data_IF_515180226023
#
_entry.id   IF_515180226023
#
_cell.length_a   1.000
_cell.length_b   1.000
_cell.length_c   1.000
_cell.angle_alpha   90.00
_cell.angle_beta   90.00
_cell.angle_gamma   90.00
#
_symmetry.space_group_name_H-M   'P 1'
#
loop_
_entity.id
_entity.type
_entity.pdbx_description
1 polymer ?
#
# COMPACT_ATOMS: atom_id res chain seq x y z
N UNK A 1 13.77 -16.99 19.79
CA UNK A 1 13.15 -16.35 19.19
C UNK A 1 13.57 -14.79 20.28
N UNK A 2 13.60 -13.91 19.73
CA UNK A 2 13.80 -12.65 20.25
C UNK A 2 12.77 -12.30 21.65
N UNK A 3 13.11 -11.59 22.58
CA UNK A 3 12.09 -11.15 23.35
C UNK A 3 11.58 -9.39 23.14
N UNK A 4 12.01 -9.24 21.93
CA UNK A 4 11.02 -7.88 21.11
C UNK A 4 9.32 -8.05 21.31
N UNK A 5 8.81 -6.95 22.12
CA UNK A 5 7.19 -6.82 22.07
C UNK A 5 7.21 -6.02 21.49
N UNK A 6 6.14 -6.66 19.91
CA UNK A 6 5.82 -6.14 18.70
C UNK A 6 4.19 -5.53 18.79
N UNK A 7 3.68 -4.80 17.79
CA UNK A 7 2.04 -4.37 17.94
C UNK A 7 1.14 -5.57 17.74
N UNK A 8 -0.26 -5.36 18.45
CA UNK A 8 -0.61 -6.61 18.78
C UNK A 8 -1.34 -7.41 17.54
N UNK A 9 -1.43 -6.33 16.66
CA UNK A 9 -1.76 -7.12 15.23
C UNK A 9 -0.30 -8.18 14.60
N UNK A 10 0.57 -8.04 15.08
CA UNK A 10 2.09 -8.72 13.90
C UNK A 10 1.74 -10.11 14.75
N UNK A 11 1.66 -11.19 13.43
CA UNK A 11 1.57 -11.95 14.05
C UNK A 11 2.70 -12.88 14.30
N UNK A 12 3.09 -13.54 15.26
CA UNK A 12 4.35 -13.90 15.63
C UNK A 12 4.79 -15.09 14.88
N UNK A 13 4.13 -15.99 14.45
CA UNK A 13 3.46 -17.32 13.82
C UNK A 13 4.46 -16.77 12.20
N UNK A 14 4.29 -15.88 12.05
CA UNK A 14 4.72 -15.08 10.55
C UNK A 14 5.91 -14.13 10.32
N UNK A 15 7.16 -15.19 10.02
CA UNK A 15 8.26 -15.01 9.40
C UNK A 15 8.39 -13.30 8.92
N UNK A 16 7.87 -13.69 8.12
CA UNK A 16 7.40 -12.33 6.82
C UNK A 16 6.50 -11.26 7.21
N UNK A 17 5.86 -11.41 8.32
CA UNK A 17 4.96 -10.69 8.82
C UNK A 17 5.52 -9.99 9.77
N UNK A 18 6.37 -10.56 10.73
CA UNK A 18 7.77 -9.99 11.33
C UNK A 18 8.49 -8.84 10.81
N UNK A 19 9.33 -9.47 9.87
CA UNK A 19 9.91 -8.97 9.51
C UNK A 19 9.32 -7.52 8.63
N UNK A 20 7.94 -7.15 8.11
CA UNK A 20 7.47 -6.15 7.79
C UNK A 20 7.22 -5.20 8.43
N UNK A 21 6.30 -5.57 9.77
CA UNK A 21 6.77 -5.00 11.49
C UNK A 21 8.09 -4.19 11.51
N UNK A 22 9.16 -4.89 11.84
CA UNK A 22 10.27 -4.77 12.22
C UNK A 22 11.23 -3.93 11.14
N UNK A 23 10.97 -4.00 10.34
CA UNK A 23 11.39 -3.44 8.40
C UNK A 23 11.41 -2.49 7.56
N UNK A 24 9.90 -2.46 7.49
CA UNK A 24 9.43 -1.67 6.77
C UNK A 24 8.18 -0.98 6.96
N UNK A 25 7.49 -1.37 8.13
CA UNK A 25 6.23 -0.71 8.08
C UNK A 25 6.56 0.34 9.34
N UNK A 26 5.58 1.86 8.92
CA UNK A 26 5.63 3.14 9.80
C UNK A 26 7.19 2.94 9.26
N UNK A 27 8.18 2.86 8.31
CA UNK A 27 9.31 3.64 8.12
C UNK A 27 9.31 4.51 7.21
N UNK A 28 10.08 5.26 7.04
CA UNK A 28 9.53 6.51 5.54
C UNK A 28 10.60 5.84 4.20
N UNK A 29 9.66 5.58 3.16
CA UNK A 29 10.32 5.25 2.42
C UNK A 29 9.37 5.89 0.88
N UNK A 30 10.13 6.65 0.34
CA UNK A 30 9.28 7.49 -0.64
C UNK A 30 10.02 7.35 -1.95
N UNK A 31 10.79 5.96 -2.32
CA UNK A 31 11.01 5.71 -3.72
C UNK A 31 9.33 5.42 -4.27
N UNK A 32 10.02 6.01 -5.58
CA UNK A 32 8.16 6.15 -6.38
C UNK A 32 8.01 4.36 -6.99
N UNK A 33 9.03 3.34 -6.81
CA UNK A 33 8.18 2.37 -7.34
C UNK A 33 7.86 1.62 -5.76
N UNK A 34 8.50 1.83 -4.82
CA UNK A 34 7.51 1.31 -3.80
C UNK A 34 7.04 2.27 -2.93
N UNK A 35 6.11 3.18 -3.44
CA UNK A 35 4.99 4.14 -3.56
C UNK A 35 3.59 3.57 -4.26
N UNK A 36 4.04 3.09 -5.49
CA UNK A 36 3.58 2.99 -6.54
C UNK A 36 3.28 1.18 -5.75
N UNK A 37 4.05 0.14 -6.00
CA UNK A 37 4.42 -1.06 -5.20
C UNK A 37 3.05 -1.53 -4.35
N UNK A 38 3.21 -0.31 -3.06
CA UNK A 38 2.58 -0.62 -1.52
C UNK A 38 1.07 0.18 -1.90
N UNK A 39 0.74 1.37 -2.82
CA UNK A 39 -0.81 1.55 -3.28
C UNK A 39 -1.71 0.48 -4.18
N UNK A 40 -0.80 -0.55 -4.64
CA UNK A 40 -1.69 -1.52 -5.97
C UNK A 40 -1.77 -2.67 -4.62
N UNK A 41 -0.72 -2.74 -3.27
CA UNK A 41 -0.96 -4.27 -2.61
C UNK A 41 -2.17 -3.42 -1.59
N UNK A 42 -1.95 -2.67 -1.24
CA UNK A 42 -2.99 -1.53 -0.07
C UNK A 42 -4.55 -1.78 -1.05
N UNK A 43 -4.51 -1.56 -2.14
CA UNK A 43 -5.46 -1.35 -2.74
C UNK A 43 -6.39 -3.07 -3.27
N UNK A 44 -5.87 -4.51 -2.98
CA UNK A 44 -5.79 -5.51 -2.66
C UNK A 44 -6.31 -5.95 -1.24
N UNK A 45 -6.09 -5.35 -0.43
CA UNK A 45 -6.92 -5.35 0.98
C UNK A 45 -8.17 -5.39 0.93
N UNK A 46 -9.04 -4.92 0.50
CA UNK A 46 -10.51 -4.67 0.48
C UNK A 46 -11.01 -5.96 0.72
N UNK A 47 -11.48 -6.13 2.29
CA UNK A 47 -12.51 -7.64 2.84
C UNK A 47 -11.37 -8.74 3.25
N UNK A 48 -9.97 -8.58 3.17
CA UNK A 48 -9.05 -9.02 3.23
C UNK A 48 -7.94 -8.43 4.70
N UNK A 49 -6.98 -9.44 5.20
CA UNK A 49 -5.75 -9.57 6.42
C UNK A 49 -4.71 -8.77 5.10
N UNK A 50 -4.09 -7.65 5.97
CA UNK A 50 -3.23 -7.23 5.51
C UNK A 50 -1.65 -8.83 5.32
N UNK A 51 -1.98 -9.70 6.16
CA UNK A 51 -1.24 -10.90 6.37
C UNK A 51 -1.66 -11.37 5.02
N UNK A 52 -2.92 -11.76 4.28
CA UNK A 52 -2.87 -12.57 3.43
C UNK A 52 -2.51 -11.75 2.19
N UNK A 53 -2.93 -10.49 1.56
CA UNK A 53 -1.66 -9.66 1.24
C UNK A 53 -0.09 -9.89 0.47
N UNK A 54 0.32 -9.75 1.90
CA UNK A 54 1.78 -9.91 2.18
C UNK A 54 2.21 -11.19 1.60
N UNK A 55 1.90 -12.15 2.46
CA UNK A 55 1.84 -13.83 2.16
C UNK A 55 2.25 -13.73 0.52
N UNK A 56 1.72 -12.89 -0.18
CA UNK A 56 1.43 -13.23 -1.86
C UNK A 56 2.22 -12.16 -2.62
N UNK A 57 2.48 -11.25 -1.89
CA UNK A 57 3.36 -9.87 -2.20
C UNK A 57 4.18 -10.78 -3.17
N UNK A 58 5.54 -11.49 -3.00
CA UNK A 58 6.15 -12.18 -4.43
C UNK A 58 6.06 -12.04 -5.76
N UNK A 59 4.58 -13.17 -4.84
CA UNK A 59 3.72 -13.69 -6.52
C UNK A 59 3.23 -12.87 -7.16
N UNK A 60 2.80 -11.68 -6.41
CA UNK A 60 2.14 -9.86 -7.06
C UNK A 60 3.82 -9.68 -7.82
N UNK A 61 4.63 -9.37 -7.56
CA UNK A 61 5.90 -8.93 -7.83
C UNK A 61 6.17 -9.47 -9.25
N UNK A 62 5.65 -10.90 -9.21
CA UNK A 62 6.52 -11.73 -10.62
C UNK A 62 4.94 -11.56 -11.58
N UNK A 63 4.06 -11.38 -10.83
CA UNK A 63 2.60 -11.84 -11.95
C UNK A 63 2.10 -10.19 -12.29
N UNK A 64 3.09 -8.81 -11.88
CA UNK A 64 2.91 -7.63 -12.30
C UNK A 64 4.03 -6.64 -12.82
N UNK A 65 4.79 -7.35 -13.53
CA UNK A 65 5.95 -7.20 -14.04
C UNK A 65 7.21 -6.55 -13.25
N UNK A 66 7.36 -6.70 -11.73
CA UNK A 66 7.85 -6.28 -11.15
C UNK A 66 7.47 -5.18 -10.59
N UNK A 67 6.27 -5.16 -10.80
CA UNK A 67 5.72 -4.03 -10.69
C UNK A 67 6.55 -2.52 -11.16
N UNK A 68 6.54 -2.85 -12.78
CA UNK A 68 7.03 -2.02 -13.41
C UNK A 68 5.80 -1.15 -14.54
N UNK A 69 5.43 0.21 -13.66
CA UNK A 69 4.14 0.86 -13.98
C UNK A 69 4.09 1.25 -15.25
N UNK A 70 4.72 1.08 -16.26
CA UNK A 70 4.52 1.34 -17.55
C UNK A 70 4.00 0.23 -18.42
N UNK A 71 4.68 -0.86 -17.94
CA UNK A 71 4.28 -2.52 -18.22
C UNK A 71 2.73 -2.40 -18.13
N UNK A 72 2.45 -2.15 -16.17
CA UNK A 72 1.15 -2.19 -16.14
C UNK A 72 -0.08 -1.48 -16.62
N UNK A 73 0.44 -0.29 -17.13
CA UNK A 73 -0.71 0.66 -17.96
C UNK A 73 -0.97 0.37 -18.86
N UNK A 74 -0.31 -1.02 -19.70
CA UNK A 74 -0.41 -1.51 -20.78
C UNK A 74 -1.19 -3.06 -20.81
N UNK A 75 -1.62 -3.14 -19.70
CA UNK A 75 -2.25 -4.52 -19.81
C UNK A 75 -3.84 -4.58 -20.39
N UNK A 76 -3.99 -5.54 -20.74
CA UNK A 76 -5.33 -6.16 -21.95
C UNK A 76 -6.23 -6.71 -21.04
N UNK A 77 -7.10 -6.80 -21.86
CA UNK A 77 -8.37 -7.94 -21.08
C UNK A 77 -7.68 -9.66 -21.19
N UNK A 78 -6.90 -9.57 -21.79
CA UNK A 78 -5.94 -11.27 -22.35
C UNK A 78 -5.12 -11.20 -20.67
N UNK A 79 -4.00 -9.77 -20.42
CA UNK A 79 -3.79 -10.02 -19.05
C UNK A 79 -4.62 -10.13 -17.34
N UNK A 80 -5.60 -9.44 -17.65
CA UNK A 80 -7.01 -9.71 -17.07
C UNK A 80 -6.70 -11.01 -16.70
N UNK A 81 -7.33 -11.91 -17.77
CA UNK A 81 -7.62 -13.23 -17.50
C UNK A 81 -6.63 -14.10 -17.35
N UNK A 82 -5.25 -13.94 -17.79
CA UNK A 82 -4.15 -14.37 -16.97
C UNK A 82 -3.84 -14.42 -15.36
N UNK A 83 -4.15 -13.15 -15.19
CA UNK A 83 -4.18 -12.70 -13.55
C UNK A 83 -5.54 -13.57 -12.96
N UNK A 84 -6.36 -13.34 -13.53
CA UNK A 84 -7.88 -13.82 -13.01
C UNK A 84 -7.13 -15.75 -12.78
N UNK A 85 -6.72 -16.17 -13.11
CA UNK A 85 -5.92 -17.58 -13.63
C UNK A 85 -4.89 -17.81 -13.06
N UNK A 86 -4.30 -16.87 -12.17
CA UNK A 86 -3.12 -16.82 -10.96
C UNK A 86 -3.72 -17.41 -9.96
N UNK A 87 -3.02 -18.68 -9.25
CA UNK A 87 -3.71 -19.42 -8.04
C UNK A 87 -2.88 -18.36 -6.95
N UNK A 88 -1.78 -17.97 -7.29
CA UNK A 88 -0.72 -17.67 -6.38
C UNK A 88 -1.19 -15.81 -6.17
N UNK A 89 -1.93 -15.26 -6.32
CA UNK A 89 -2.00 -14.12 -6.51
C UNK A 89 -3.75 -13.58 -6.05
N UNK A 90 -4.48 -12.56 -5.45
CA UNK A 90 -5.52 -12.17 -5.49
C UNK A 90 -6.28 -12.14 -6.47
N UNK A 91 -7.43 -12.92 -6.81
CA UNK A 91 -8.12 -13.29 -8.52
C UNK A 91 -8.84 -12.64 -8.72
N UNK A 92 -9.78 -11.27 -7.58
CA UNK A 92 -10.57 -10.73 -7.93
C UNK A 92 -10.51 -9.44 -9.46
N UNK A 93 -11.38 -9.87 -10.34
CA UNK A 93 -11.85 -9.12 -11.56
C UNK A 93 -11.34 -7.79 -11.17
N UNK A 94 -12.61 -7.48 -10.22
CA UNK A 94 -12.52 -6.03 -10.27
C UNK A 94 -11.44 -5.21 -9.54
N UNK A 95 -10.54 -6.09 -8.58
CA UNK A 95 -9.22 -5.32 -8.25
C UNK A 95 -8.52 -5.58 -9.07
N UNK A 96 -8.49 -6.50 -9.98
CA UNK A 96 -7.43 -6.52 -11.09
C UNK A 96 -7.63 -5.48 -11.93
N UNK A 97 -8.68 -5.13 -12.59
CA UNK A 97 -8.99 -4.31 -13.60
C UNK A 97 -8.80 -2.52 -12.45
N UNK A 98 -8.93 -2.71 -11.53
CA UNK A 98 -8.54 -1.75 -10.68
C UNK A 98 -7.52 -1.21 -10.20
N UNK A 99 -6.78 -2.03 -10.19
CA UNK A 99 -5.00 -2.18 -10.38
C UNK A 99 -4.80 -1.19 -11.74
N UNK A 100 -4.90 -1.37 -12.71
CA UNK A 100 -4.65 -1.19 -14.08
C UNK A 100 -4.65 0.35 -14.09
N UNK A 101 -6.19 0.60 -13.72
CA UNK A 101 -7.10 1.71 -13.89
C UNK A 101 -6.20 2.29 -13.05
N UNK A 102 -5.79 2.35 -11.72
CA UNK A 102 -5.01 3.27 -11.31
C UNK A 102 -3.47 3.31 -10.81
N UNK A 103 -2.72 2.73 -11.92
CA UNK A 103 -1.64 2.62 -12.57
C UNK A 103 -1.85 3.75 -13.27
N UNK A 104 -2.56 3.69 -14.13
CA UNK A 104 -2.56 4.89 -15.33
C UNK A 104 -3.03 6.26 -14.45
N UNK A 105 -3.44 6.95 -14.13
CA UNK A 105 -3.88 7.54 -12.98
C UNK A 105 -2.54 8.13 -12.12
N UNK A 106 -2.05 6.99 -11.30
CA UNK A 106 -0.85 6.98 -10.62
C UNK A 106 0.46 7.63 -11.51
N UNK A 107 0.34 7.21 -12.85
CA UNK A 107 1.38 7.87 -13.75
C UNK A 107 0.95 9.36 -14.17
N UNK A 108 -0.09 9.58 -14.12
CA UNK A 108 -0.87 11.12 -14.51
C UNK A 108 -0.24 11.85 -13.11
N UNK A 109 -0.38 11.44 -12.36
CA UNK A 109 -0.23 12.26 -11.11
C UNK A 109 1.38 12.48 -11.14
N UNK A 110 2.23 11.68 -11.19
CA UNK A 110 3.28 11.42 -11.76
C UNK A 110 3.97 12.71 -12.48
N UNK A 111 3.20 13.08 -13.69
CA UNK A 111 3.67 13.83 -14.33
C UNK A 111 2.95 15.43 -14.28
N UNK A 112 1.88 15.36 -13.21
CA UNK A 112 0.99 16.39 -13.35
C UNK A 112 2.10 16.85 -11.87
N UNK A 113 2.53 16.31 -10.71
CA UNK A 113 3.44 17.10 -9.60
C UNK A 113 4.81 16.68 -10.03
N UNK A 114 5.69 15.98 -10.67
CA UNK A 114 6.59 15.81 -11.02
C UNK A 114 7.15 14.00 -10.58
N UNK A 115 6.59 13.89 -9.08
CA UNK A 115 6.13 12.35 -8.46
C UNK A 115 5.32 12.09 -7.65
N UNK A 116 4.81 10.96 -7.30
CA UNK A 116 4.13 10.82 -6.73
C UNK A 116 4.35 11.20 -5.13
N UNK A 117 5.84 11.43 -4.82
CA UNK A 117 6.07 12.03 -3.64
C UNK A 117 5.43 13.10 -3.51
N UNK A 118 5.53 14.31 -4.56
CA UNK A 118 5.76 15.83 -4.18
C UNK A 118 4.02 15.76 -4.36
N UNK A 119 2.93 14.93 -5.27
CA UNK A 119 1.53 14.93 -4.55
C UNK A 119 1.39 14.42 -3.31
N UNK A 120 1.69 13.61 -2.51
CA UNK A 120 1.31 13.42 -1.06
C UNK A 120 2.02 14.47 -0.28
N UNK A 121 2.69 15.48 -0.95
CA UNK A 121 3.15 16.27 -0.05
C UNK A 121 2.60 17.64 0.21
N UNK A 122 1.42 17.35 -0.92
CA UNK A 122 0.32 18.84 -1.36
C UNK A 122 -0.53 18.53 0.05
N UNK A 123 -0.67 17.24 0.82
CA UNK A 123 -1.46 16.92 1.83
C UNK A 123 -0.83 16.72 3.04
N UNK A 124 0.66 16.25 3.17
CA UNK A 124 1.22 16.50 4.45
C UNK A 124 2.13 16.78 4.64
N UNK A 125 2.57 18.21 3.61
CA UNK A 125 3.40 19.43 4.03
C UNK A 125 4.72 18.82 4.63
N UNK A 126 5.06 17.37 3.85
CA UNK A 126 6.23 16.77 3.58
C UNK A 126 6.35 16.11 5.52
N UNK A 127 5.61 16.14 6.42
CA UNK A 127 5.35 16.01 7.95
C UNK A 127 5.53 14.40 8.05
N UNK A 128 6.04 13.85 9.18
CA UNK A 128 5.45 12.38 9.69
C UNK A 128 4.46 12.66 11.02
N UNK A 129 3.48 11.73 10.67
CA UNK A 129 2.36 11.82 11.74
C UNK A 129 2.66 10.76 12.82
N UNK A 130 2.16 10.69 14.39
CA UNK A 130 2.10 10.15 15.16
C UNK A 130 0.68 9.84 15.62
N UNK A 131 0.24 9.06 14.82
CA UNK A 131 -1.00 8.61 15.22
C UNK A 131 -1.45 6.76 15.74
N UNK A 132 -2.05 6.50 17.26
CA UNK A 132 -2.71 5.46 17.66
C UNK A 132 -3.96 4.92 17.61
N UNK A 133 -4.54 3.83 17.27
CA UNK A 133 -5.72 3.42 17.75
C UNK A 133 -6.78 4.19 16.81
N UNK A 134 -6.25 4.45 15.65
CA UNK A 134 -6.63 4.94 14.29
C UNK A 134 -6.89 3.98 13.00
N UNK A 135 -7.91 4.33 12.31
CA UNK A 135 -8.31 3.37 11.17
C UNK A 135 -8.14 4.71 9.85
N UNK A 136 -8.29 5.79 9.96
CA UNK A 136 -8.47 7.19 9.53
C UNK A 136 -7.73 8.31 9.88
N UNK A 137 -7.95 9.29 9.01
CA UNK A 137 -7.49 10.39 9.72
C UNK A 137 -8.22 11.50 8.38
N UNK A 138 -7.80 12.78 9.07
CA UNK A 138 -8.30 14.10 7.73
C UNK A 138 -7.07 14.13 6.76
N UNK A 139 -5.72 13.53 7.21
CA UNK A 139 -4.76 13.11 5.61
C UNK A 139 -5.40 12.27 4.83
N UNK A 140 -5.46 10.63 5.58
CA UNK A 140 -6.16 9.67 4.51
C UNK A 140 -7.31 10.12 4.09
N UNK A 141 -8.70 10.61 4.68
CA UNK A 141 -9.78 11.05 4.44
C UNK A 141 -9.62 12.14 2.53
N UNK A 142 -8.55 12.96 3.13
CA UNK A 142 -8.61 14.10 2.21
C UNK A 142 -7.68 13.52 0.68
N UNK A 143 -6.61 12.30 1.28
CA UNK A 143 -6.08 11.90 0.39
C UNK A 143 -7.31 10.84 -0.66
N UNK A 144 -7.68 10.17 0.10
CA UNK A 144 -8.57 9.54 -0.34
C UNK A 144 -9.67 10.02 -1.10
N UNK A 145 -9.90 11.39 -1.13
CA UNK A 145 -11.00 11.93 -1.81
C UNK A 145 -10.59 12.21 -2.91
N UNK A 146 -9.55 12.57 -2.66
CA UNK A 146 -9.09 13.17 -4.15
C UNK A 146 -8.32 12.04 -5.12
N UNK A 147 -8.03 10.85 -4.49
CA UNK A 147 -7.44 9.84 -5.92
C UNK A 147 -9.03 8.98 -6.19
N UNK A 148 -9.87 9.18 -5.73
CA UNK A 148 -11.22 8.90 -6.01
C UNK A 148 -11.56 9.72 -6.95
N UNK A 149 -11.56 11.13 -6.29
CA UNK A 149 -12.26 12.44 -7.48
C UNK A 149 -11.64 12.10 -9.03
N UNK A 150 -10.14 11.44 -9.31
CA UNK A 150 -9.48 11.02 -10.04
C UNK A 150 -9.53 9.66 -10.34
N UNK A 151 -10.21 9.09 -10.60
CA UNK A 151 -11.07 7.95 -10.89
C UNK A 151 -10.12 6.67 -10.40
N UNK A 152 -9.77 6.57 -9.46
CA UNK A 152 -9.35 5.07 -8.70
C UNK A 152 -9.96 4.71 -7.57
N UNK A 153 -10.06 3.44 -8.18
CA UNK A 153 -11.04 2.83 -7.18
C UNK A 153 -10.41 1.33 -5.94
N UNK A 154 -10.59 0.95 -5.42
CA UNK A 154 -10.22 0.60 -3.88
C UNK A 154 -9.30 1.26 -3.44
N UNK A 155 -9.60 2.22 -3.17
CA UNK A 155 -8.54 3.66 -2.23
C UNK A 155 -9.56 4.46 -1.57
N UNK A 156 -10.65 3.63 -0.82
CA UNK A 156 -11.19 4.06 0.37
C UNK A 156 -9.91 4.63 1.62
N UNK A 157 -10.85 5.85 2.65
CA UNK A 157 -9.76 6.27 3.82
C UNK A 157 -9.06 5.44 4.67
N UNK A 158 -9.83 4.21 4.64
CA UNK A 158 -8.99 3.11 5.26
C UNK A 158 -8.14 2.42 4.88
N UNK A 159 -8.02 2.59 3.70
CA UNK A 159 -7.30 2.04 2.64
C UNK A 159 -5.93 2.90 2.72
N UNK A 160 -6.06 3.73 2.23
CA UNK A 160 -5.11 5.16 2.43
C UNK A 160 -5.01 5.88 3.40
N UNK A 161 -5.06 5.08 4.76
CA UNK A 161 -4.34 5.16 6.07
C UNK A 161 -3.24 4.54 6.31
N UNK A 162 -3.52 2.57 5.77
CA UNK A 162 -2.76 1.64 6.34
C UNK A 162 -1.67 2.05 4.96
N UNK A 163 -2.25 2.39 3.99
CA UNK A 163 -1.12 2.94 2.90
C UNK A 163 0.16 3.84 3.38
N UNK A 164 -0.27 4.93 4.33
CA UNK A 164 0.58 6.32 4.80
C UNK A 164 1.25 5.24 6.04
N UNK A 165 0.83 4.45 6.55
CA UNK A 165 1.39 4.00 7.80
C UNK A 165 2.48 2.69 7.29
N UNK A 166 2.13 2.01 5.76
CA UNK A 166 2.87 1.02 5.12
C UNK A 166 4.36 2.11 4.77
N UNK A 167 4.02 3.39 4.14
CA UNK A 167 5.42 4.30 3.82
C UNK A 167 5.74 5.14 4.53
N UNK A 168 5.63 5.31 5.81
CA UNK A 168 5.71 5.63 6.96
C UNK A 168 5.61 7.58 7.16
N UNK A 169 4.27 7.78 6.47
CA UNK A 169 3.94 8.88 6.57
C UNK A 169 3.44 9.07 7.87
N UNK A 170 2.26 8.02 8.33
CA UNK A 170 2.12 7.60 9.53
C UNK A 170 2.80 7.03 10.78
N UNK A 171 2.99 6.79 11.82
CA UNK A 171 3.95 6.27 12.80
C UNK A 171 2.82 5.60 13.53
N UNK A 172 2.70 4.27 13.87
CA UNK A 172 1.25 3.77 14.38
C UNK A 172 1.70 2.43 15.30
N UNK A 173 2.91 2.42 15.50
CA UNK A 173 3.60 1.59 16.58
C UNK A 173 2.68 1.59 17.82
N UNK A 174 2.31 0.36 18.45
CA UNK A 174 1.23 0.30 19.67
C UNK A 174 2.35 0.86 20.66
N UNK A 175 1.74 1.58 21.99
CA UNK A 175 2.46 1.74 22.95
C UNK A 175 3.91 0.70 23.83
N UNK A 176 3.34 -0.27 23.96
CA UNK A 176 4.64 -0.92 24.34
C UNK A 176 5.52 -1.82 22.89
N UNK A 177 5.59 -1.74 21.84
CA UNK A 177 6.44 -2.11 20.69
C UNK A 177 7.45 -1.48 21.09
N UNK A 178 8.57 -2.54 20.29
CA UNK A 178 10.04 -1.88 21.00
C UNK A 178 10.19 -0.86 19.81
N UNK A 179 9.54 -0.38 18.83
CA UNK A 179 9.91 0.47 17.67
C UNK A 179 9.04 1.72 18.23
N UNK A 180 8.23 1.66 19.16
CA UNK A 180 7.63 2.94 19.81
C UNK A 180 7.93 4.06 20.26
N UNK A 181 7.67 5.63 19.58
CA UNK A 181 8.40 6.72 19.83
C UNK A 181 10.15 6.22 19.32
N UNK A 182 10.57 5.60 18.54
CA UNK A 182 12.08 5.91 17.53
C UNK A 182 11.68 7.06 16.46
#
# INVERSE_FOLDING_TARGET
>A
MDNKKRCKWCNMKNSLYIKYHDEEWCKPNFDEKYLYEMLILESFQAGLSWECVLNKRQAFEMAYDNFNIEKVCQYDDEKVIELQQNKEIIRNKLEIKASINNSKIFKDIQKEFGSFNNYLKTFTDGKTYYEIDKTTSPISDAISKDLQKRGMKFVGSTIIYSYLQAIGVIISHDKDCFLFAQ
#
